data_IF_585936152849
#
_entry.id   IF_585936152849
#
_cell.length_a   1.000
_cell.length_b   1.000
_cell.length_c   1.000
_cell.angle_alpha   90.00
_cell.angle_beta   90.00
_cell.angle_gamma   90.00
#
_symmetry.space_group_name_H-M   'P 1'
#
loop_
_entity.id
_entity.type
_entity.pdbx_description
1 polymer ?
#
# COMPACT_ATOMS: atom_id res chain seq x y z
N UNK A 1 25.99 18.96 48.75
CA UNK A 1 25.06 17.67 49.55
C UNK A 1 25.31 16.89 48.33
N UNK A 2 25.60 16.12 48.61
CA UNK A 2 25.61 15.05 48.06
C UNK A 2 24.64 14.32 47.87
N UNK A 3 24.03 13.45 47.02
CA UNK A 3 23.10 11.77 47.05
C UNK A 3 23.34 11.15 45.92
N UNK A 4 24.16 9.81 46.33
CA UNK A 4 24.62 9.09 45.53
C UNK A 4 22.99 7.93 45.38
N UNK A 5 23.06 7.65 44.36
CA UNK A 5 21.80 6.27 44.09
C UNK A 5 22.63 5.25 43.47
N UNK A 6 22.89 4.17 44.61
CA UNK A 6 23.22 3.10 44.35
C UNK A 6 22.20 2.68 43.28
N UNK A 7 23.21 1.55 41.81
CA UNK A 7 21.80 0.51 40.96
C UNK A 7 22.38 -0.63 41.53
N UNK A 8 21.36 -1.32 42.17
CA UNK A 8 21.58 -2.80 42.66
C UNK A 8 21.51 -4.03 41.51
N UNK A 9 22.35 -4.58 41.05
CA UNK A 9 21.94 -5.54 40.19
C UNK A 9 21.31 -7.00 40.99
N UNK A 10 20.24 -7.21 40.52
CA UNK A 10 19.88 -8.41 40.15
C UNK A 10 20.14 -9.60 39.55
N UNK A 11 21.00 -10.38 39.79
CA UNK A 11 21.42 -11.78 38.89
C UNK A 11 20.28 -13.12 39.61
N UNK A 12 19.79 -13.08 38.29
CA UNK A 12 19.21 -14.84 38.85
C UNK A 12 19.67 -15.53 37.98
N UNK A 13 19.99 -16.77 38.44
CA UNK A 13 20.56 -17.74 37.95
C UNK A 13 19.04 -19.19 37.94
N UNK A 14 19.13 -19.13 36.50
CA UNK A 14 18.66 -20.54 36.42
C UNK A 14 19.52 -21.69 36.33
N UNK A 15 18.83 -22.84 37.45
CA UNK A 15 19.56 -24.05 37.72
C UNK A 15 18.65 -24.95 36.45
N UNK A 16 19.53 -25.61 35.77
CA UNK A 16 19.08 -26.56 34.97
C UNK A 16 19.16 -27.92 36.16
N UNK A 17 17.89 -28.66 35.99
CA UNK A 17 17.57 -29.95 36.78
C UNK A 17 17.15 -30.59 35.26
N UNK A 18 17.98 -31.49 34.97
CA UNK A 18 17.78 -33.17 34.66
C UNK A 18 16.99 -34.02 35.13
N UNK A 19 15.62 -34.67 34.32
CA UNK A 19 15.27 -35.94 34.62
C UNK A 19 15.02 -36.57 33.55
N UNK A 20 15.86 -37.37 33.81
CA UNK A 20 15.60 -38.93 32.70
C UNK A 20 14.75 -40.00 33.65
N UNK A 21 13.52 -40.17 32.75
CA UNK A 21 12.75 -40.79 32.78
C UNK A 21 12.56 -41.71 31.51
N UNK A 22 13.15 -43.06 31.28
CA UNK A 22 12.53 -44.17 30.26
C UNK A 22 10.86 -44.76 30.15
N UNK A 23 10.25 -44.36 29.79
CA UNK A 23 9.25 -45.63 29.89
C UNK A 23 8.70 -45.40 28.13
N UNK A 24 8.59 -47.16 27.96
CA UNK A 24 7.86 -47.54 26.51
C UNK A 24 6.40 -47.84 26.67
N UNK A 25 5.93 -47.12 25.71
CA UNK A 25 4.02 -47.40 25.57
C UNK A 25 4.22 -46.60 23.83
N UNK A 26 3.91 -48.31 23.07
CA UNK A 26 3.17 -48.24 21.75
C UNK A 26 2.32 -47.13 21.98
N UNK A 27 2.10 -46.65 20.28
CA UNK A 27 0.88 -46.85 19.46
C UNK A 27 0.07 -45.46 19.12
N UNK A 28 -0.03 -44.73 18.16
CA UNK A 28 -1.21 -43.72 17.95
C UNK A 28 -0.83 -42.56 17.18
N UNK A 29 0.07 -43.02 16.28
CA UNK A 29 0.47 -41.83 15.21
C UNK A 29 -0.94 -41.77 13.79
N UNK A 30 -1.81 -40.82 14.46
CA UNK A 30 -2.45 -39.99 13.66
C UNK A 30 -1.68 -39.33 12.62
N UNK A 31 -2.14 -39.92 11.52
CA UNK A 31 -1.40 -38.68 10.21
C UNK A 31 -1.90 -37.21 10.09
N UNK A 32 -1.14 -36.17 10.91
CA UNK A 32 -1.23 -34.70 10.37
C UNK A 32 -1.18 -34.72 8.96
N UNK A 33 -2.64 -34.62 8.58
CA UNK A 33 -3.42 -34.28 7.26
C UNK A 33 -2.71 -32.93 6.94
N UNK A 34 -1.86 -32.81 6.28
CA UNK A 34 -1.26 -31.94 5.62
C UNK A 34 -2.28 -31.35 4.42
N UNK A 35 -3.14 -30.59 4.85
CA UNK A 35 -4.27 -29.95 3.90
C UNK A 35 -2.98 -29.13 3.50
N UNK A 36 -2.35 -29.21 2.30
CA UNK A 36 -2.38 -28.61 1.24
C UNK A 36 -3.12 -26.84 1.35
N UNK A 37 -2.95 -25.85 1.80
CA UNK A 37 -3.83 -24.80 1.73
C UNK A 37 -3.80 -24.70 0.22
N UNK A 38 -5.23 -24.78 -0.06
CA UNK A 38 -5.52 -24.62 -1.69
C UNK A 38 -5.23 -23.17 -1.54
N UNK A 39 -4.13 -22.94 -2.66
CA UNK A 39 -3.50 -21.67 -2.87
C UNK A 39 -4.24 -21.15 -3.63
N UNK A 40 -5.50 -21.49 -3.60
CA UNK A 40 -6.62 -20.54 -5.05
C UNK A 40 -6.82 -19.05 -4.36
N UNK A 41 -6.69 -18.01 -5.29
CA UNK A 41 -6.94 -16.39 -4.73
C UNK A 41 -9.00 -16.92 -5.19
N UNK A 42 -9.33 -15.89 -3.99
CA UNK A 42 -10.24 -15.28 -4.09
C UNK A 42 -11.06 -14.57 -5.03
N UNK A 43 -12.16 -15.16 -5.73
CA UNK A 43 -12.84 -13.91 -6.96
C UNK A 43 -13.90 -13.34 -6.13
N UNK A 44 -13.95 -12.45 -6.54
CA UNK A 44 -15.41 -11.24 -6.16
C UNK A 44 -15.91 -10.71 -7.52
N UNK A 45 -16.97 -10.69 -7.99
CA UNK A 45 -18.09 -10.39 -8.60
C UNK A 45 -18.43 -8.87 -8.44
N UNK A 46 -18.57 -8.17 -8.83
CA UNK A 46 -18.97 -6.56 -8.74
C UNK A 46 -20.16 -6.71 -9.75
N UNK A 47 -20.86 -6.42 -9.51
CA UNK A 47 -21.92 -6.21 -10.28
C UNK A 47 -22.48 -4.67 -10.80
N UNK A 48 -21.93 -3.47 -11.87
CA UNK A 48 -22.51 -2.47 -11.52
C UNK A 48 -23.32 -2.31 -12.76
N UNK A 49 -23.58 -1.16 -12.92
CA UNK A 49 -24.92 -0.45 -13.55
C UNK A 49 -24.68 -0.37 -14.98
N UNK A 50 -22.88 -0.37 -15.31
CA UNK A 50 -22.45 -0.55 -16.90
C UNK A 50 -22.30 -1.67 -17.27
N UNK A 51 -22.09 -3.40 -16.30
CA UNK A 51 -21.88 -4.55 -16.29
C UNK A 51 -21.00 -4.71 -15.03
N UNK A 52 -20.59 -6.26 -15.49
CA UNK A 52 -19.93 -7.40 -14.05
C UNK A 52 -18.58 -6.87 -14.29
N UNK A 53 -17.74 -6.49 -13.04
CA UNK A 53 -16.11 -6.98 -13.01
C UNK A 53 -15.74 -7.66 -12.14
N UNK A 54 -14.81 -8.74 -12.47
CA UNK A 54 -14.27 -9.82 -11.77
C UNK A 54 -13.01 -9.64 -11.08
N UNK A 55 -12.50 -9.21 -9.63
CA UNK A 55 -11.29 -9.13 -9.74
C UNK A 55 -10.52 -10.33 -8.60
N UNK A 56 -9.58 -10.50 -8.81
CA UNK A 56 -9.25 -11.29 -7.91
C UNK A 56 -8.33 -11.50 -6.66
N UNK A 57 -8.24 -11.73 -5.53
CA UNK A 57 -7.67 -10.90 -4.42
C UNK A 57 -6.21 -11.57 -4.45
N UNK A 58 -5.55 -11.12 -3.82
CA UNK A 58 -3.93 -11.72 -3.29
C UNK A 58 -3.94 -12.30 -1.63
N UNK A 59 -3.16 -13.25 -1.72
CA UNK A 59 -2.94 -14.17 -0.76
C UNK A 59 -1.98 -13.41 0.40
N UNK A 60 -0.56 -12.54 -0.50
CA UNK A 60 -0.22 -11.99 0.28
C UNK A 60 -0.34 -10.79 0.88
N UNK A 61 -1.71 -10.29 0.77
CA UNK A 61 -2.01 -9.19 1.51
C UNK A 61 -3.18 -9.71 2.56
N UNK A 62 -2.98 -10.32 3.23
CA UNK A 62 -4.19 -11.23 3.90
C UNK A 62 -5.20 -9.96 4.48
N UNK A 63 -4.71 -9.31 4.79
CA UNK A 63 -5.61 -7.66 6.06
C UNK A 63 -6.66 -7.18 5.04
N UNK A 64 -5.87 -7.19 4.04
CA UNK A 64 -6.84 -6.24 2.77
C UNK A 64 -7.73 -7.25 2.32
N UNK A 65 -7.48 -8.47 1.89
CA UNK A 65 -7.78 -9.52 1.14
C UNK A 65 -9.01 -10.03 2.50
N UNK A 66 -8.82 -10.11 3.99
CA UNK A 66 -10.07 -10.75 4.67
C UNK A 66 -10.96 -9.61 4.90
N UNK A 67 -10.49 -8.30 4.97
CA UNK A 67 -11.47 -7.21 5.41
C UNK A 67 -12.11 -6.83 4.27
N UNK A 68 -12.09 -6.95 2.76
CA UNK A 68 -12.50 -6.89 1.65
C UNK A 68 -13.42 -8.16 1.38
N UNK A 69 -13.19 -8.81 2.13
CA UNK A 69 -14.32 -10.61 1.84
C UNK A 69 -15.25 -10.71 2.54
N UNK A 70 -15.08 -9.88 4.01
CA UNK A 70 -15.85 -9.72 4.87
C UNK A 70 -16.95 -8.86 4.53
N UNK A 71 -16.25 -7.65 3.93
CA UNK A 71 -17.31 -6.37 3.76
C UNK A 71 -18.33 -6.52 2.54
N UNK A 72 -17.72 -7.48 1.99
CA UNK A 72 -18.05 -8.07 0.96
C UNK A 72 -19.24 -9.08 1.08
N UNK A 73 -19.52 -10.27 2.10
CA UNK A 73 -20.29 -10.66 2.71
C UNK A 73 -21.38 -9.87 3.64
N UNK A 74 -20.77 -8.87 4.08
CA UNK A 74 -21.40 -8.12 4.68
C UNK A 74 -23.01 -7.48 4.45
N UNK A 75 -22.65 -6.89 3.23
CA UNK A 75 -23.24 -6.08 1.55
C UNK A 75 -23.03 -5.24 2.06
N UNK A 76 -21.77 -4.20 2.30
CA UNK A 76 -21.14 -3.04 2.67
C UNK A 76 -21.31 -2.47 1.20
N UNK A 77 -20.95 -3.07 0.11
CA UNK A 77 -20.61 -2.17 -1.07
C UNK A 77 -21.70 -2.30 -1.84
N UNK A 78 -22.82 -3.13 -1.77
CA UNK A 78 -24.39 -3.00 -2.24
C UNK A 78 -24.80 -1.29 -2.27
N UNK A 79 -24.91 -0.96 -3.22
CA UNK A 79 -25.43 0.09 -3.57
C UNK A 79 -23.97 1.67 -3.30
N UNK A 80 -23.37 1.40 -3.41
CA UNK A 80 -22.28 2.17 -3.42
C UNK A 80 -21.44 2.80 -4.58
N UNK A 81 -21.41 4.21 -4.55
CA UNK A 81 -20.72 4.55 -6.36
C UNK A 81 -19.74 4.50 -6.37
N UNK A 82 -19.26 4.70 -7.60
CA UNK A 82 -18.11 5.31 -7.90
C UNK A 82 -17.62 6.60 -7.87
N UNK A 83 -17.50 6.95 -7.10
CA UNK A 83 -17.64 8.60 -6.43
C UNK A 83 -16.42 9.28 -6.99
N UNK A 84 -15.46 8.89 -7.62
CA UNK A 84 -14.64 9.85 -8.00
C UNK A 84 -13.38 8.85 -9.35
N UNK A 85 -13.66 9.35 -10.60
CA UNK A 85 -13.32 9.01 -11.48
C UNK A 85 -12.43 10.08 -12.86
N UNK A 86 -11.18 9.38 -12.73
CA UNK A 86 -10.02 9.83 -13.27
C UNK A 86 -9.63 9.09 -14.23
N UNK A 87 -9.84 9.65 -15.66
CA UNK A 87 -9.06 8.93 -16.97
C UNK A 87 -7.99 9.04 -17.00
N UNK A 88 -7.54 7.84 -17.65
CA UNK A 88 -6.03 6.96 -17.69
C UNK A 88 -5.48 7.26 -16.03
N UNK A 89 -6.44 7.46 -15.23
CA UNK A 89 -5.63 7.49 -13.64
C UNK A 89 -5.97 5.99 -13.14
N UNK A 90 -7.49 6.30 -12.59
CA UNK A 90 -7.82 5.17 -12.21
C UNK A 90 -9.43 5.53 -11.92
N UNK A 91 -10.55 4.87 -11.29
CA UNK A 91 -11.77 4.56 -10.78
C UNK A 91 -12.00 4.24 -9.56
N UNK A 92 -12.59 4.93 -8.79
CA UNK A 92 -12.30 5.15 -7.20
C UNK A 92 -13.87 4.64 -6.50
N UNK A 93 -14.20 4.09 -5.05
CA UNK A 93 -15.12 3.26 -4.80
C UNK A 93 -14.98 3.43 -3.22
N UNK A 94 -16.19 2.67 -2.72
CA UNK A 94 -16.16 1.88 -1.27
C UNK A 94 -16.28 3.61 -0.43
N UNK A 95 -16.53 4.38 -0.90
CA UNK A 95 -17.31 5.19 0.12
C UNK A 95 -18.73 4.78 0.74
N UNK A 96 -19.03 4.00 1.85
CA UNK A 96 -20.72 4.33 2.33
C UNK A 96 -21.07 5.32 2.57
N UNK A 97 -21.49 6.21 2.85
CA UNK A 97 -22.06 7.34 2.49
C UNK A 97 -22.51 7.65 1.23
N UNK A 98 -21.61 7.50 0.14
CA UNK A 98 -22.31 7.43 -1.03
C UNK A 98 -23.81 6.74 -1.90
N UNK A 99 -24.34 5.44 -0.69
CA UNK A 99 -25.31 5.19 -0.88
C UNK A 99 -26.38 5.83 -0.85
N UNK A 100 -26.16 6.98 -0.18
CA UNK A 100 -28.04 7.70 0.15
C UNK A 100 -27.36 9.05 -0.52
N UNK A 101 -25.94 9.23 -0.97
CA UNK A 101 -25.70 10.69 -1.65
C UNK A 101 -26.22 11.56 -2.46
N UNK A 102 -26.72 12.46 -2.22
CA UNK A 102 -27.21 13.57 -3.33
C UNK A 102 -26.15 13.94 -4.40
N UNK A 103 -26.45 14.69 -5.19
CA UNK A 103 -25.69 15.08 -6.22
C UNK A 103 -24.66 16.22 -6.16
N UNK A 104 -24.48 16.42 -5.31
CA UNK A 104 -23.83 18.32 -4.29
C UNK A 104 -23.18 17.45 -3.45
N UNK A 105 -23.39 16.01 -2.81
CA UNK A 105 -22.62 16.02 -1.59
C UNK A 105 -21.27 15.41 -1.97
N UNK A 106 -20.51 15.66 -1.02
CA UNK A 106 -18.87 15.33 -1.41
C UNK A 106 -18.50 14.40 -0.15
N UNK A 107 -18.34 13.21 -1.24
CA UNK A 107 -17.92 12.32 -0.89
C UNK A 107 -16.34 11.89 -0.66
N UNK A 108 -15.65 10.58 -0.32
CA UNK A 108 -14.24 10.09 -0.01
C UNK A 108 -13.68 10.46 1.09
N UNK A 109 -14.99 10.80 2.45
CA UNK A 109 -14.32 10.55 3.42
C UNK A 109 -15.12 9.38 4.31
N UNK A 110 -16.39 8.90 3.79
CA UNK A 110 -16.99 7.31 4.46
C UNK A 110 -16.13 6.31 4.62
N UNK A 111 -16.12 5.55 5.68
CA UNK A 111 -15.44 4.57 5.59
C UNK A 111 -16.15 3.80 7.04
N UNK A 112 -15.51 2.54 7.14
CA UNK A 112 -16.20 1.67 8.40
C UNK A 112 -15.86 1.55 9.56
N UNK A 113 -14.90 3.28 10.04
CA UNK A 113 -15.23 3.53 11.52
C UNK A 113 -13.56 2.91 11.90
N UNK A 114 -12.77 2.04 10.85
CA UNK A 114 -11.31 1.55 10.75
C UNK A 114 -10.51 1.44 9.42
N UNK A 115 -9.11 1.76 9.81
CA UNK A 115 -8.27 1.85 8.97
C UNK A 115 -7.17 0.64 9.43
N UNK A 116 -6.47 -0.22 7.85
CA UNK A 116 -5.85 -0.99 7.85
C UNK A 116 -4.54 -0.63 7.71
N UNK A 117 -3.64 -1.64 8.65
CA UNK A 117 -2.21 -1.47 8.42
C UNK A 117 -1.45 -1.61 6.64
N UNK A 118 -0.72 -0.66 6.37
CA UNK A 118 -0.06 -1.21 4.55
C UNK A 118 0.14 -2.37 4.66
N UNK A 119 0.21 -3.24 3.21
CA UNK A 119 0.88 -4.26 3.25
C UNK A 119 1.58 -4.15 1.46
N UNK A 120 2.49 -3.45 1.96
CA UNK A 120 3.41 -3.42 0.22
C UNK A 120 3.92 -4.49 -0.42
N UNK A 121 3.72 -5.27 -0.68
CA UNK A 121 4.34 -6.57 -1.75
C UNK A 121 4.98 -5.75 -2.61
N UNK A 122 5.50 -4.36 -3.04
CA UNK A 122 6.17 -4.10 -4.05
C UNK A 122 8.06 -4.87 -3.78
N UNK A 123 8.80 -5.03 -4.69
CA UNK A 123 7.75 -5.10 -6.42
C UNK A 123 7.07 -5.63 -7.13
N UNK A 124 6.73 -6.90 -6.42
CA UNK A 124 5.64 -7.95 -7.02
C UNK A 124 4.45 -7.72 -7.36
N UNK A 125 3.72 -6.72 -6.30
CA UNK A 125 2.62 -6.30 -6.90
C UNK A 125 2.34 -4.42 -6.98
N UNK A 126 2.38 -3.89 -8.11
CA UNK A 126 2.87 -2.46 -8.52
C UNK A 126 1.34 -2.24 -9.54
N UNK A 127 1.10 -0.90 -9.82
CA UNK A 127 0.13 -0.42 -10.45
C UNK A 127 -0.65 -0.53 -11.63
N UNK A 128 0.00 -1.98 -12.24
CA UNK A 128 -0.40 -2.30 -13.66
C UNK A 128 -1.96 -1.95 -14.05
N UNK A 129 -2.17 -1.36 -15.15
CA UNK A 129 -3.83 -1.26 -15.51
C UNK A 129 -4.21 -2.07 -15.36
N UNK A 130 -5.55 -2.26 -14.30
CA UNK A 130 -5.99 -3.94 -13.79
C UNK A 130 -6.05 -3.91 -12.45
N UNK A 131 -4.86 -3.52 -11.87
CA UNK A 131 -4.35 -3.91 -10.37
C UNK A 131 -5.88 -2.74 -9.72
N UNK A 132 -5.73 -3.82 -8.16
CA UNK A 132 -6.73 -3.17 -7.31
C UNK A 132 -6.02 -2.95 -6.04
N UNK A 133 -6.22 -1.54 -5.58
CA UNK A 133 -5.70 -0.68 -4.67
C UNK A 133 -6.42 -0.54 -3.94
N UNK A 134 -5.63 -0.38 -2.46
CA UNK A 134 -6.47 0.77 -1.03
C UNK A 134 -6.11 1.90 -1.51
N UNK A 135 -7.01 2.82 -1.50
CA UNK A 135 -7.33 3.79 -0.82
C UNK A 135 -6.91 4.44 0.36
N UNK A 136 -6.03 5.78 0.97
CA UNK A 136 -5.36 6.27 1.69
C UNK A 136 -5.61 7.77 1.69
N UNK A 137 -5.26 8.20 3.04
CA UNK A 137 -5.52 10.15 3.27
C UNK A 137 -4.12 10.20 2.86
N UNK A 138 -3.77 11.75 2.53
CA UNK A 138 -2.36 11.60 2.57
C UNK A 138 -1.18 11.71 3.18
N UNK A 139 0.14 11.53 3.06
CA UNK A 139 1.26 11.42 4.07
C UNK A 139 1.10 12.70 5.67
N UNK A 140 0.79 13.70 5.36
CA UNK A 140 0.82 14.84 6.10
C UNK A 140 -0.17 14.46 7.25
N UNK A 141 -1.26 13.56 7.26
CA UNK A 141 -2.09 12.99 8.05
C UNK A 141 -2.39 11.91 8.18
N UNK A 142 -1.30 11.00 7.33
CA UNK A 142 -1.12 9.61 7.78
C UNK A 142 0.45 8.88 7.23
N UNK A 143 0.67 9.58 8.22
CA UNK A 143 2.27 9.19 8.29
C UNK A 143 2.54 7.45 7.96
N UNK A 144 2.05 6.66 8.88
CA UNK A 144 2.24 5.36 8.71
C UNK A 144 1.56 4.81 7.51
N UNK A 145 1.00 5.85 6.44
CA UNK A 145 0.08 5.14 5.47
C UNK A 145 -0.78 3.87 5.40
N UNK A 146 -1.37 4.12 6.35
CA UNK A 146 -2.92 2.84 6.61
C UNK A 146 -3.72 3.16 5.66
N UNK A 147 -4.41 2.12 4.81
CA UNK A 147 -5.29 2.20 3.63
C UNK A 147 -6.49 2.36 4.39
N UNK A 148 -7.91 2.92 3.73
CA UNK A 148 -9.06 3.04 4.06
C UNK A 148 -9.45 1.25 4.73
N UNK A 149 -10.13 1.69 5.49
CA UNK A 149 -11.00 0.10 5.53
C UNK A 149 -12.06 -0.30 4.49
N UNK A 150 -12.70 0.52 3.70
CA UNK A 150 -13.30 -0.18 2.70
C UNK A 150 -13.24 0.88 1.11
N UNK A 151 -12.61 1.99 1.00
CA UNK A 151 -12.32 2.49 0.06
C UNK A 151 -11.08 1.94 -0.74
N UNK A 152 -11.36 1.87 -2.35
CA UNK A 152 -10.34 1.03 -3.03
C UNK A 152 -10.48 1.99 -4.57
N UNK A 153 -9.93 1.82 -5.48
CA UNK A 153 -9.66 1.96 -6.95
C UNK A 153 -9.04 1.25 -7.38
N UNK A 154 -9.35 0.53 -9.04
CA UNK A 154 -9.11 -0.26 -9.99
C UNK A 154 -8.34 1.04 -11.29
N UNK A 155 -7.00 0.44 -11.36
CA UNK A 155 -6.07 1.45 -11.83
C UNK A 155 -6.28 1.17 -13.48
N UNK A 156 -6.35 2.30 -14.73
CA UNK A 156 -7.17 2.53 -15.88
C UNK A 156 -5.81 3.20 -16.12
N UNK A 157 -4.75 3.96 -15.34
CA UNK A 157 -3.60 4.26 -16.36
C UNK A 157 -3.49 4.56 -17.70
N UNK A 158 -1.83 5.02 -18.04
CA UNK A 158 -1.95 5.71 -19.31
C UNK A 158 -0.63 4.53 -19.79
N UNK A 159 -0.54 4.31 -20.88
CA UNK A 159 0.92 3.59 -21.83
C UNK A 159 2.11 4.80 -21.68
N UNK A 160 3.35 4.64 -21.36
CA UNK A 160 4.37 5.08 -20.90
C UNK A 160 5.52 4.37 -21.77
N UNK A 161 6.16 5.81 -22.38
CA UNK A 161 7.52 5.34 -23.10
C UNK A 161 8.58 4.64 -22.12
N UNK A 162 9.82 4.18 -22.64
CA UNK A 162 10.58 3.50 -22.15
C UNK A 162 11.27 4.88 -21.38
N UNK A 163 11.51 5.77 -21.79
CA UNK A 163 11.75 6.89 -21.74
C UNK A 163 11.39 7.78 -20.74
N UNK A 164 10.34 7.86 -20.57
CA UNK A 164 8.99 8.34 -19.97
C UNK A 164 9.45 7.87 -18.34
N UNK A 165 9.47 6.52 -18.68
CA UNK A 165 9.72 5.77 -17.02
C UNK A 165 10.86 5.98 -16.87
N UNK A 166 11.73 5.71 -17.80
CA UNK A 166 13.19 5.97 -16.88
C UNK A 166 13.42 7.64 -16.29
N UNK A 167 12.60 8.62 -17.34
CA UNK A 167 12.86 10.22 -16.07
C UNK A 167 11.83 10.22 -15.24
N UNK A 168 10.62 9.01 -14.78
CA UNK A 168 10.48 9.27 -13.65
C UNK A 168 11.21 8.43 -12.79
N UNK A 169 11.64 7.12 -12.96
CA UNK A 169 12.63 6.20 -12.36
C UNK A 169 13.71 7.17 -11.18
N UNK A 170 14.23 7.98 -12.34
CA UNK A 170 15.39 8.79 -11.97
C UNK A 170 14.58 10.03 -11.11
N UNK A 171 13.61 10.73 -11.40
CA UNK A 171 13.41 12.13 -10.59
C UNK A 171 12.54 10.96 -9.26
N UNK A 172 12.12 9.58 -8.94
CA UNK A 172 11.74 8.89 -8.19
C UNK A 172 12.89 8.63 -7.08
N UNK A 173 14.25 8.42 -7.67
CA UNK A 173 15.13 8.02 -7.08
C UNK A 173 15.88 9.42 -6.54
N UNK A 174 15.66 10.83 -6.97
CA UNK A 174 16.35 12.40 -6.62
C UNK A 174 15.59 12.25 -5.42
N UNK A 175 14.43 12.33 -5.27
CA UNK A 175 13.32 12.54 -4.46
C UNK A 175 13.65 12.31 -3.26
N UNK A 176 13.82 10.41 -3.17
CA UNK A 176 14.20 9.82 -1.95
C UNK A 176 16.10 10.04 -1.15
N UNK A 177 16.34 10.26 -2.59
CA UNK A 177 17.89 11.45 -2.19
C UNK A 177 17.42 12.37 -1.04
N UNK A 178 16.96 13.48 -1.60
CA UNK A 178 16.44 14.71 -0.88
C UNK A 178 15.71 14.13 0.24
N UNK A 179 14.85 13.14 0.47
CA UNK A 179 14.05 12.84 1.77
C UNK A 179 15.28 12.37 2.98
N UNK A 180 16.08 11.17 2.24
CA UNK A 180 17.03 11.27 2.96
C UNK A 180 18.73 11.96 3.32
N UNK A 181 18.66 12.76 2.89
CA UNK A 181 19.43 14.03 2.86
C UNK A 181 18.80 14.96 3.91
N UNK A 182 17.49 15.04 3.99
CA UNK A 182 16.91 16.34 4.70
C UNK A 182 16.64 15.58 5.92
N UNK A 183 16.57 14.26 5.94
CA UNK A 183 16.58 13.39 7.22
C UNK A 183 17.53 13.57 8.50
N UNK A 184 18.85 13.21 7.63
CA UNK A 184 20.67 13.34 8.04
C UNK A 184 20.89 14.60 8.64
N UNK A 185 20.41 15.78 7.67
CA UNK A 185 20.38 17.18 8.48
C UNK A 185 19.66 17.48 9.19
N UNK A 186 18.63 17.14 9.58
CA UNK A 186 17.75 17.28 10.89
C UNK A 186 18.43 16.41 11.74
N UNK A 187 18.90 15.12 12.09
CA UNK A 187 19.41 14.32 12.76
C UNK A 187 20.87 14.86 13.19
N UNK A 188 21.39 15.97 12.58
CA UNK A 188 23.03 16.61 12.62
C UNK A 188 22.61 18.05 12.78
N UNK A 189 21.04 18.75 13.20
CA UNK A 189 21.20 20.11 13.08
C UNK A 189 22.33 20.63 14.16
N UNK A 190 22.63 19.56 16.10
CA UNK A 190 23.16 20.23 16.78
C UNK A 190 24.43 20.89 16.31
N UNK A 191 25.11 19.52 16.30
CA UNK A 191 26.63 19.48 15.35
C UNK A 191 26.59 20.71 14.32
N UNK A 192 25.47 20.89 13.20
CA UNK A 192 25.66 21.83 12.31
C UNK A 192 25.77 23.64 12.57
N UNK A 193 24.67 23.55 13.92
CA UNK A 193 24.83 24.80 14.63
C UNK A 193 25.92 24.65 15.66
N UNK A 194 26.72 24.12 16.24
CA UNK A 194 28.11 24.42 16.83
C UNK A 194 29.10 25.00 15.70
N UNK A 195 29.41 23.66 14.50
CA UNK A 195 30.81 24.32 13.59
C UNK A 195 29.97 25.53 13.03
N UNK A 196 28.69 25.98 13.13
CA UNK A 196 28.29 27.47 12.38
C UNK A 196 29.11 28.50 13.59
N UNK A 197 28.73 28.09 14.83
CA UNK A 197 29.13 28.85 15.70
C UNK A 197 30.35 29.29 16.08
N UNK A 198 31.24 28.18 15.80
CA UNK A 198 32.96 28.14 16.00
C UNK A 198 33.19 28.85 14.12
N UNK A 199 32.81 29.15 13.44
CA UNK A 199 33.22 29.41 12.13
C UNK A 199 33.74 28.79 11.04
N UNK A 200 33.73 27.28 11.88
CA UNK A 200 34.54 25.84 11.50
C UNK A 200 33.91 25.57 9.73
N UNK A 201 34.33 26.15 8.71
CA UNK A 201 33.47 26.05 7.80
C UNK A 201 34.21 24.21 7.15
N UNK A 202 35.75 24.39 7.52
CA UNK A 202 36.28 22.82 7.24
C UNK A 202 35.20 21.58 7.53
N UNK A 203 34.95 21.96 8.77
CA UNK A 203 34.25 21.43 9.35
C UNK A 203 32.45 20.90 8.83
N UNK A 204 32.16 22.23 8.54
CA UNK A 204 30.85 22.06 7.95
C UNK A 204 30.60 21.61 6.60
N UNK A 205 31.91 21.52 5.87
CA UNK A 205 31.91 20.47 4.21
C UNK A 205 32.69 19.47 4.41
N UNK A 206 33.41 18.66 5.33
CA UNK A 206 33.50 17.30 5.74
C UNK A 206 32.21 16.77 6.27
N UNK A 207 31.27 17.23 6.96
CA UNK A 207 30.17 16.82 7.63
C UNK A 207 28.88 16.62 6.49
N UNK A 208 28.93 17.83 5.56
CA UNK A 208 28.26 17.73 4.16
C UNK A 208 28.68 16.45 3.18
N UNK A 209 30.11 16.32 2.93
CA UNK A 209 30.49 15.54 2.37
C UNK A 209 30.13 13.82 2.74
N UNK A 210 30.51 13.63 4.13
CA UNK A 210 29.66 12.60 4.93
C UNK A 210 27.76 12.56 4.66
N UNK A 211 27.40 13.57 4.85
CA UNK A 211 25.83 12.79 4.58
C UNK A 211 25.51 12.61 3.60
N UNK A 212 26.13 13.48 2.21
CA UNK A 212 26.17 13.10 1.07
C UNK A 212 26.72 11.79 0.65
N UNK A 213 27.32 11.15 1.24
CA UNK A 213 28.26 9.91 1.14
C UNK A 213 26.88 8.64 1.63
N UNK A 214 26.69 8.93 3.01
CA UNK A 214 25.39 8.39 3.60
C UNK A 214 24.13 8.15 2.51
N UNK A 215 23.94 8.96 2.68
CA UNK A 215 22.47 9.58 1.46
C UNK A 215 22.45 8.79 -0.05
N UNK A 216 24.00 8.73 -0.73
CA UNK A 216 23.89 7.62 -1.81
C UNK A 216 23.83 6.08 -1.24
N UNK A 217 24.82 5.92 -0.07
CA UNK A 217 24.59 4.80 0.35
C UNK A 217 23.17 3.82 0.50
N UNK A 218 22.72 4.72 1.82
CA UNK A 218 21.28 4.34 2.07
C UNK A 218 20.16 4.27 1.09
N UNK A 219 20.32 5.16 -0.25
CA UNK A 219 18.91 5.17 -1.46
C UNK A 219 19.90 4.08 -2.25
N UNK A 220 21.06 3.78 -2.51
CA UNK A 220 21.40 2.49 -3.01
C UNK A 220 20.40 1.05 -2.98
N UNK A 221 20.40 0.73 -1.10
CA UNK A 221 19.75 -0.21 -0.47
C UNK A 221 18.35 -0.93 -1.21
N UNK A 222 17.82 0.11 -1.92
CA UNK A 222 16.66 0.19 -2.65
C UNK A 222 16.94 0.58 -3.43
N UNK A 223 17.00 -0.11 -4.79
CA UNK A 223 17.14 0.47 -6.22
C UNK A 223 15.28 1.31 -6.68
N UNK A 224 15.30 2.10 -7.29
CA UNK A 224 14.39 3.38 -7.70
C UNK A 224 14.33 2.64 -9.10
N UNK A 225 15.28 1.23 -9.89
CA UNK A 225 15.06 1.07 -10.89
C UNK A 225 13.47 -0.03 -11.00
N UNK A 226 12.85 0.39 -11.47
CA UNK A 226 11.49 -0.54 -12.47
C UNK A 226 12.25 -1.64 -12.80
N UNK A 227 11.45 -2.99 -12.61
CA UNK A 227 11.87 -4.39 -13.08
C UNK A 227 11.60 -4.58 -14.74
N UNK A 228 12.22 -5.67 -15.63
CA UNK A 228 11.75 -5.69 -16.23
C UNK A 228 9.84 -5.80 -16.71
N UNK A 229 9.54 -6.74 -15.92
CA UNK A 229 7.94 -6.49 -16.07
C UNK A 229 7.27 -5.27 -15.66
N UNK A 230 7.45 -4.78 -14.84
CA UNK A 230 7.20 -3.41 -14.90
C UNK A 230 6.78 -2.34 -16.22
N UNK A 231 8.43 -1.95 -16.33
CA UNK A 231 8.56 -1.77 -17.64
C UNK A 231 7.99 -2.26 -18.77
N UNK A 232 7.80 -3.92 -18.82
CA UNK A 232 7.07 -4.29 -20.02
C UNK A 232 5.37 -4.21 -19.38
N UNK A 233 4.79 -3.77 -18.72
CA UNK A 233 3.52 -3.79 -18.20
C UNK A 233 3.42 -1.91 -18.74
N UNK A 234 3.95 -1.61 -18.17
CA UNK A 234 3.62 0.21 -18.04
C UNK A 234 3.86 0.69 -19.73
N UNK A 235 4.79 -0.08 -20.34
CA UNK A 235 4.74 0.52 -21.70
C UNK A 235 3.98 -0.35 -22.93
N UNK A 236 2.86 -1.47 -22.29
CA UNK A 236 2.14 -2.38 -22.87
C UNK A 236 0.87 -1.86 -22.55
N UNK A 237 0.00 -2.26 -21.69
CA UNK A 237 -0.84 -2.51 -21.01
C UNK A 237 -0.91 -0.67 -20.25
N UNK A 238 -0.23 -0.29 -20.07
CA UNK A 238 -0.23 1.14 -18.69
C UNK A 238 0.04 0.74 -17.56
N UNK A 239 -0.80 1.92 -16.82
CA UNK A 239 -0.97 1.93 -15.11
C UNK A 239 -0.42 3.22 -14.48
N UNK A 240 -0.18 3.14 -13.25
CA UNK A 240 0.35 4.60 -12.55
C UNK A 240 1.67 4.51 -11.62
N UNK A 241 2.63 4.44 -12.48
CA UNK A 241 4.16 4.00 -11.51
C UNK A 241 4.31 4.69 -10.47
N UNK A 242 3.61 5.87 -10.58
CA UNK A 242 3.94 6.95 -9.37
C UNK A 242 3.72 6.44 -8.21
N UNK A 243 2.41 5.85 -8.01
CA UNK A 243 2.09 4.92 -6.90
C UNK A 243 2.72 3.53 -6.06
N UNK A 244 3.56 3.49 -6.73
CA UNK A 244 4.45 1.64 -6.48
C UNK A 244 4.59 2.21 -5.10
N UNK A 245 4.56 1.39 -4.51
CA UNK A 245 5.31 1.18 -3.19
C UNK A 245 4.73 2.05 -1.85
N UNK A 246 3.46 2.80 -2.83
CA UNK A 246 2.80 3.73 -1.63
C UNK A 246 1.78 3.64 -1.09
N UNK A 247 0.88 2.72 -1.94
CA UNK A 247 -0.14 2.34 -1.76
C UNK A 247 -0.79 0.40 -1.93
N UNK A 248 -1.47 -0.12 -1.21
CA UNK A 248 -1.60 -1.23 -1.27
C UNK A 248 -2.06 -2.04 -2.37
N UNK A 249 -1.45 -2.55 -3.08
CA UNK A 249 -2.31 -3.20 -4.40
C UNK A 249 -2.48 -4.83 -4.05
N UNK A 250 -3.56 -5.30 -3.26
CA UNK A 250 -4.06 -6.30 -2.89
C UNK A 250 -4.97 -7.12 -3.97
N UNK A 251 -5.16 -7.18 -5.38
CA UNK A 251 -5.65 -7.80 -6.48
C UNK A 251 -5.44 -7.39 -7.76
N UNK A 252 -6.47 -7.27 -8.51
CA UNK A 252 -6.18 -7.03 -10.47
C UNK A 252 -7.82 -7.86 -10.44
N UNK A 253 -8.03 -6.88 -11.56
CA UNK A 253 -9.58 -7.20 -12.47
C UNK A 253 -9.04 -8.15 -13.61
N UNK A 254 -9.47 -9.62 -12.86
CA UNK A 254 -9.26 -10.89 -13.90
C UNK A 254 -10.18 -10.93 -15.50
N UNK A 255 -11.63 -9.94 -15.18
CA UNK A 255 -12.40 -9.57 -16.35
C UNK A 255 -13.29 -9.25 -16.20
N UNK A 256 -13.82 -7.71 -17.03
CA UNK A 256 -14.85 -6.85 -17.54
C UNK A 256 -13.71 -6.08 -17.29
N UNK A 257 -12.61 -5.37 -18.04
CA UNK A 257 -11.69 -4.32 -18.03
C UNK A 257 -12.44 -3.44 -19.28
N UNK A 258 -13.32 -4.20 -19.85
CA UNK A 258 -14.32 -3.08 -20.94
C UNK A 258 -15.14 -2.34 -20.36
N UNK A 259 -15.79 -2.80 -18.73
CA UNK A 259 -16.34 -2.25 -18.11
C UNK A 259 -15.68 -1.19 -17.32
N UNK A 260 -14.48 -1.54 -16.78
CA UNK A 260 -13.68 -0.38 -16.18
C UNK A 260 -13.41 0.75 -17.44
N UNK A 261 -13.27 0.78 -18.53
CA UNK A 261 -12.84 1.36 -19.42
C UNK A 261 -14.45 2.66 -20.02
N UNK A 262 -15.80 1.64 -19.43
CA UNK A 262 -16.54 2.37 -20.02
C UNK A 262 -16.97 3.63 -18.66
N UNK A 263 -16.53 3.26 -17.52
CA UNK A 263 -16.70 4.19 -16.61
C UNK A 263 -15.61 5.11 -16.62
N UNK A 264 -14.07 4.47 -16.59
CA UNK A 264 -13.22 5.97 -16.82
C UNK A 264 -13.60 6.74 -18.13
N UNK A 265 -14.69 6.38 -18.59
CA UNK A 265 -14.77 7.42 -19.80
C UNK A 265 -16.15 8.02 -19.70
N UNK A 266 -16.92 7.94 -18.57
CA UNK A 266 -17.98 8.55 -18.48
C UNK A 266 -17.74 10.14 -17.81
N UNK A 267 -18.79 11.02 -18.40
CA UNK A 267 -18.72 12.37 -18.31
C UNK A 267 -18.75 12.50 -16.34
N UNK A 268 -17.57 13.47 -15.85
CA UNK A 268 -16.88 13.68 -14.61
C UNK A 268 -17.53 15.00 -14.51
N UNK A 269 -18.09 15.54 -13.10
CA UNK A 269 -18.15 16.83 -12.92
C UNK A 269 -16.99 17.57 -11.73
N UNK A 270 -17.59 17.99 -10.48
CA UNK A 270 -16.72 18.61 -9.40
C UNK A 270 -16.02 17.04 -8.67
N UNK A 271 -14.81 17.18 -7.99
CA UNK A 271 -14.10 16.29 -7.31
C UNK A 271 -14.11 15.12 -8.31
N UNK A 272 -14.35 15.46 -9.28
CA UNK A 272 -13.84 13.84 -10.47
C UNK A 272 -15.19 13.23 -10.30
N UNK A 273 -16.02 13.46 -9.65
CA UNK A 273 -17.72 12.49 -9.51
C UNK A 273 -18.57 12.53 -10.90
N UNK A 274 -18.81 11.16 -11.57
CA UNK A 274 -19.32 10.64 -12.42
C UNK A 274 -20.66 11.90 -12.71
N UNK A 275 -21.51 12.50 -13.12
CA UNK A 275 -22.37 13.33 -12.91
C UNK A 275 -23.45 12.46 -13.28
N UNK A 276 -23.55 10.99 -13.42
CA UNK A 276 -24.94 10.01 -13.91
C UNK A 276 -23.77 9.18 -12.70
N UNK A 277 -24.82 8.41 -12.00
CA UNK A 277 -24.32 7.71 -10.47
C UNK A 277 -23.61 6.53 -11.44
N UNK A 278 -22.60 5.93 -11.27
CA UNK A 278 -22.22 4.67 -11.17
C UNK A 278 -22.46 3.87 -9.94
N UNK A 279 -23.17 2.83 -10.50
CA UNK A 279 -23.09 2.37 -8.69
C UNK A 279 -22.75 0.55 -9.12
N UNK A 280 -22.35 0.17 -8.09
CA UNK A 280 -22.06 -1.54 -7.35
C UNK A 280 -23.28 -1.66 -6.97
N UNK A 281 -24.27 -2.78 -8.02
CA UNK A 281 -25.63 -2.95 -7.41
C UNK A 281 -25.31 -3.97 -6.71
N UNK A 282 -24.76 -5.14 -6.43
CA UNK A 282 -23.65 -6.28 -5.88
C UNK A 282 -22.72 -6.22 -5.57
N UNK A 283 -22.01 -6.82 -4.41
CA UNK A 283 -20.86 -7.36 -4.23
C UNK A 283 -21.09 -9.14 -4.17
N UNK A 284 -20.08 -9.97 -4.54
CA UNK A 284 -20.46 -11.40 -4.02
C UNK A 284 -19.45 -12.43 -4.55
N UNK A 285 -18.96 -12.96 -4.01
CA UNK A 285 -17.28 -13.90 -3.89
C UNK A 285 -17.87 -14.83 -4.72
N UNK A 286 -17.64 -15.64 -5.67
CA UNK A 286 -17.31 -16.57 -6.55
C UNK A 286 -16.65 -17.94 -6.34
N UNK A 287 -15.61 -18.04 -5.35
CA UNK A 287 -15.15 -19.23 -4.87
C UNK A 287 -14.28 -18.78 -3.85
#
# INVERSE_FOLDING_TARGET
>A
MRKHFLLSFVMMAFAFISCSANNTGSEGSSPVSDKKADNKMTQVKLETTLGDIIVELYNETPQHRDNFIKLVKEGYYDGVLFHRVIKDFMIQTGDGNSKTAGPETMLGDGDPGYTIEAEFVYPKYFHKRGALAAARTGDQVNPERRSSGSQFYIVTGKIYSSEELNMMAKRMTDIKKQDIFRRLVTENRAKIEELQRNQDNAGIQALQNELIQITEAEAAKTPSSMTDEQIDAYTSVGGTPHLDGQYTVFGEVIKGMDVVDKIQNTQTGAADRPTTDIKIIKASILN
#
